data_IF_986748295136
#
_entry.id   IF_986748295136
#
_cell.length_a   1.000
_cell.length_b   1.000
_cell.length_c   1.000
_cell.angle_alpha   90.00
_cell.angle_beta   90.00
_cell.angle_gamma   90.00
#
_symmetry.space_group_name_H-M   'P 1'
#
loop_
_entity.id
_entity.type
_entity.pdbx_description
1 polymer ?
#
# COMPACT_ATOMS: atom_id res chain seq x y z
N UNK A 1 22.57 -20.46 -30.55
CA UNK A 1 21.14 -20.76 -29.44
C UNK A 1 20.00 -21.12 -30.32
N UNK A 2 19.28 -22.45 -29.70
CA UNK A 2 18.53 -23.07 -30.12
C UNK A 2 17.40 -22.28 -30.44
N UNK A 3 16.75 -22.16 -31.83
CA UNK A 3 15.60 -21.12 -31.93
C UNK A 3 14.41 -21.38 -31.41
N UNK A 4 13.89 -22.60 -31.27
CA UNK A 4 12.96 -22.63 -30.04
C UNK A 4 12.80 -22.12 -29.11
N UNK A 5 14.05 -22.54 -28.51
CA UNK A 5 13.97 -21.72 -26.71
C UNK A 5 13.60 -20.22 -26.52
N UNK A 6 14.67 -19.50 -27.83
CA UNK A 6 14.65 -18.36 -28.35
C UNK A 6 12.96 -17.90 -28.27
N UNK A 7 12.32 -18.21 -29.05
CA UNK A 7 10.57 -18.55 -29.42
C UNK A 7 9.68 -18.35 -28.02
N UNK A 8 10.49 -19.70 -27.30
CA UNK A 8 9.68 -19.61 -26.26
C UNK A 8 9.50 -18.71 -25.16
N UNK A 9 11.05 -18.52 -24.93
CA UNK A 9 11.06 -17.27 -24.05
C UNK A 9 11.06 -15.56 -24.76
N UNK A 10 10.42 -15.29 -25.81
CA UNK A 10 9.74 -14.44 -26.27
C UNK A 10 8.15 -14.18 -25.57
N UNK A 11 7.76 -15.45 -26.11
CA UNK A 11 6.29 -15.63 -25.49
C UNK A 11 6.37 -14.91 -23.91
N UNK A 12 6.90 -15.81 -23.13
CA UNK A 12 6.71 -15.47 -21.92
C UNK A 12 7.40 -14.35 -21.76
N UNK A 13 7.92 -13.97 -21.84
CA UNK A 13 8.34 -12.01 -21.70
C UNK A 13 7.19 -11.28 -21.92
N UNK A 14 6.78 -11.48 -23.31
CA UNK A 14 5.33 -11.19 -23.89
C UNK A 14 4.20 -10.95 -22.86
N UNK A 15 3.87 -12.65 -22.27
CA UNK A 15 2.80 -13.18 -21.97
C UNK A 15 2.54 -13.08 -20.23
N UNK A 16 4.34 -13.01 -19.02
CA UNK A 16 3.77 -13.30 -18.04
C UNK A 16 4.26 -12.26 -17.24
N UNK A 17 3.55 -11.70 -16.59
CA UNK A 17 4.09 -10.54 -15.86
C UNK A 17 3.43 -10.53 -14.35
N UNK A 18 4.68 -10.37 -13.26
CA UNK A 18 4.54 -10.77 -12.08
C UNK A 18 4.72 -9.66 -11.05
N UNK A 19 3.52 -9.45 -10.37
CA UNK A 19 3.73 -8.38 -9.34
C UNK A 19 3.89 -9.08 -7.89
N UNK A 20 5.06 -8.30 -7.33
CA UNK A 20 5.55 -9.30 -6.13
C UNK A 20 5.29 -7.69 -4.61
N UNK A 21 4.65 -8.07 -4.10
CA UNK A 21 4.16 -7.43 -2.62
C UNK A 21 5.11 -7.87 -1.37
N UNK A 22 5.99 -6.51 -0.95
CA UNK A 22 6.84 -7.04 -0.15
C UNK A 22 6.73 -5.68 0.71
N UNK A 23 7.09 -5.99 2.05
CA UNK A 23 7.18 -4.63 3.31
C UNK A 23 8.91 -4.57 3.42
N UNK A 24 8.97 -2.92 3.12
CA UNK A 24 10.27 -2.33 2.88
C UNK A 24 10.98 -2.34 4.97
N UNK A 25 9.64 -2.63 5.99
CA UNK A 25 9.71 -2.48 7.10
C UNK A 25 10.53 -3.84 7.76
N UNK A 26 11.49 -3.30 8.12
CA UNK A 26 13.00 -4.22 8.62
C UNK A 26 13.97 -4.64 7.56
N UNK A 27 14.36 -5.70 7.97
CA UNK A 27 16.02 -5.92 6.20
C UNK A 27 15.53 -6.36 5.35
N UNK A 28 14.60 -7.71 5.78
CA UNK A 28 14.26 -8.98 4.95
C UNK A 28 14.21 -8.32 2.99
N UNK A 29 13.43 -7.35 2.80
CA UNK A 29 13.16 -6.78 1.53
C UNK A 29 15.19 -6.27 1.41
N UNK A 30 15.55 -5.52 2.29
CA UNK A 30 16.96 -5.01 1.75
C UNK A 30 17.74 -6.20 1.59
N UNK A 31 17.36 -7.17 2.58
CA UNK A 31 18.40 -8.74 1.98
C UNK A 31 18.26 -9.32 0.51
N UNK A 32 16.91 -9.28 0.57
CA UNK A 32 16.23 -9.82 -1.01
C UNK A 32 16.64 -9.17 -1.89
N UNK A 33 16.53 -7.98 -2.00
CA UNK A 33 17.35 -7.15 -3.20
C UNK A 33 18.89 -7.17 -3.63
N UNK A 34 19.61 -7.76 -2.16
CA UNK A 34 21.17 -8.13 -2.46
C UNK A 34 21.16 -9.09 -3.04
N UNK A 35 20.67 -10.35 -2.79
CA UNK A 35 20.50 -11.63 -3.21
C UNK A 35 20.30 -12.00 -4.01
N UNK A 36 19.09 -10.70 -5.17
CA UNK A 36 18.17 -11.14 -6.19
C UNK A 36 18.47 -9.82 -6.76
N UNK A 37 20.08 -9.14 -7.43
CA UNK A 37 20.09 -7.67 -7.78
C UNK A 37 18.60 -7.86 -9.54
N UNK A 38 18.34 -9.01 -9.67
CA UNK A 38 17.43 -8.74 -10.74
C UNK A 38 15.77 -8.26 -10.15
N UNK A 39 15.87 -8.13 -8.92
CA UNK A 39 14.91 -6.84 -8.80
C UNK A 39 14.42 -5.94 -8.50
N UNK A 40 15.72 -5.14 -8.85
CA UNK A 40 15.67 -3.84 -9.15
C UNK A 40 16.03 -3.82 -10.62
N UNK A 41 16.94 -4.53 -11.55
CA UNK A 41 17.38 -3.85 -12.78
C UNK A 41 16.12 -4.40 -13.76
N UNK A 42 15.23 -5.43 -13.11
CA UNK A 42 14.15 -6.03 -14.03
C UNK A 42 12.75 -5.90 -13.63
N UNK A 43 12.53 -5.22 -12.49
CA UNK A 43 11.12 -4.72 -12.46
C UNK A 43 11.50 -3.04 -11.86
N UNK A 44 10.16 -2.85 -11.64
CA UNK A 44 10.21 -1.35 -11.64
C UNK A 44 9.45 -1.66 -10.00
N UNK A 45 10.27 -0.30 -8.98
CA UNK A 45 9.25 -0.60 -8.11
C UNK A 45 8.18 0.73 -7.16
N UNK A 46 7.23 0.19 -7.17
CA UNK A 46 6.51 1.20 -6.66
C UNK A 46 5.99 1.41 -5.29
N UNK A 47 6.12 2.45 -4.51
CA UNK A 47 5.98 2.92 -3.16
C UNK A 47 4.92 2.89 -2.90
N UNK A 48 3.95 2.55 -1.76
CA UNK A 48 2.98 2.64 -1.21
C UNK A 48 3.19 3.56 -0.20
N UNK A 49 2.96 4.85 -0.24
CA UNK A 49 3.06 5.99 0.41
C UNK A 49 1.81 5.60 1.74
N UNK A 50 1.59 6.66 2.99
CA UNK A 50 0.46 6.67 3.63
C UNK A 50 -0.65 7.27 3.11
N UNK A 51 -1.12 7.05 3.35
CA UNK A 51 -2.55 7.97 2.40
C UNK A 51 -2.54 9.77 2.64
N UNK A 52 -2.95 9.87 2.23
CA UNK A 52 -3.04 11.87 2.22
C UNK A 52 -4.28 11.95 3.41
N UNK A 53 -4.64 13.13 3.45
CA UNK A 53 -6.12 13.31 4.43
C UNK A 53 -7.11 13.26 2.80
N UNK A 54 -6.81 13.84 2.05
CA UNK A 54 -7.78 13.96 1.02
C UNK A 54 -8.20 12.24 0.59
N UNK A 55 -7.31 11.21 0.20
CA UNK A 55 -7.47 10.07 0.07
C UNK A 55 -8.71 9.27 1.01
N UNK A 56 -8.05 9.49 2.33
CA UNK A 56 -9.04 9.23 3.34
C UNK A 56 -10.27 9.79 3.66
N UNK A 57 -10.26 11.45 3.26
CA UNK A 57 -11.77 11.62 3.01
C UNK A 57 -12.47 10.96 1.94
N UNK A 58 -11.82 10.62 0.29
CA UNK A 58 -12.29 10.00 -0.70
C UNK A 58 -13.20 8.76 -0.24
N UNK A 59 -12.24 7.58 0.51
CA UNK A 59 -12.36 6.35 0.81
C UNK A 59 -13.38 6.59 1.93
N UNK A 60 -13.79 7.36 2.64
CA UNK A 60 -14.69 7.68 3.66
C UNK A 60 -16.14 7.81 3.22
N UNK A 61 -16.01 8.98 2.28
CA UNK A 61 -17.15 9.88 1.05
C UNK A 61 -17.84 8.43 0.39
N UNK A 62 -16.93 7.74 0.00
CA UNK A 62 -17.67 6.11 -1.10
C UNK A 62 -18.01 5.51 0.29
N UNK A 63 -17.61 5.23 1.07
CA UNK A 63 -17.97 3.94 2.25
C UNK A 63 -19.31 4.13 3.21
N UNK A 64 -19.00 5.46 3.31
CA UNK A 64 -20.65 6.14 3.83
C UNK A 64 -21.59 6.82 2.94
N UNK A 65 -21.37 6.40 1.42
CA UNK A 65 -22.17 6.99 0.07
C UNK A 65 -23.80 6.42 0.62
N UNK A 66 -24.07 5.33 0.86
CA UNK A 66 -25.55 4.03 1.51
C UNK A 66 -25.64 4.56 2.59
N UNK A 67 -24.88 5.15 3.46
CA UNK A 67 -25.73 5.36 4.43
C UNK A 67 -26.51 6.59 4.48
N UNK A 68 -27.94 5.94 5.31
CA UNK A 68 -29.14 6.80 5.32
C UNK A 68 -28.77 7.90 6.75
N UNK A 69 -28.50 9.23 6.37
CA UNK A 69 -28.20 10.20 6.94
C UNK A 69 -29.42 11.42 6.21
N UNK A 70 -29.47 12.22 7.43
CA UNK A 70 -30.88 13.11 6.86
C UNK A 70 -30.06 14.46 6.69
N UNK A 71 -28.93 14.31 5.91
CA UNK A 71 -28.18 15.85 5.42
C UNK A 71 -26.65 15.59 4.99
N UNK A 72 -26.45 16.09 3.69
CA UNK A 72 -25.30 16.07 3.29
C UNK A 72 -23.86 16.55 4.33
N UNK A 73 -24.45 17.72 4.95
CA UNK A 73 -23.44 18.23 6.07
C UNK A 73 -23.52 17.21 7.16
N UNK A 74 -23.89 16.62 7.48
CA UNK A 74 -24.10 15.41 8.65
C UNK A 74 -22.93 14.13 8.02
N UNK A 75 -23.62 14.04 6.66
CA UNK A 75 -22.40 12.93 6.06
C UNK A 75 -20.72 13.37 6.08
N UNK A 76 -20.52 14.54 5.24
CA UNK A 76 -19.39 15.19 5.68
C UNK A 76 -18.89 15.20 6.85
N UNK A 77 -19.56 15.66 7.58
CA UNK A 77 -19.03 15.81 8.99
C UNK A 77 -18.56 14.28 9.67
N UNK A 78 -19.05 12.98 9.31
CA UNK A 78 -18.50 11.74 9.26
C UNK A 78 -17.52 11.35 8.89
N UNK A 79 -17.46 11.65 7.48
CA UNK A 79 -16.03 11.42 6.67
C UNK A 79 -14.55 12.50 7.35
N UNK A 80 -14.69 13.14 7.71
CA UNK A 80 -13.72 14.01 8.53
C UNK A 80 -13.46 13.32 10.07
N UNK A 81 -14.67 13.28 10.66
CA UNK A 81 -14.94 12.28 11.61
C UNK A 81 -13.97 11.01 11.67
N UNK A 82 -14.29 10.39 10.84
CA UNK A 82 -13.17 8.79 10.46
C UNK A 82 -12.25 8.76 10.00
N UNK A 83 -11.70 10.63 9.39
CA UNK A 83 -9.88 11.26 9.01
C UNK A 83 -9.49 11.09 10.20
N UNK A 84 -10.30 11.95 11.22
CA UNK A 84 -9.45 12.57 12.28
C UNK A 84 -9.18 10.96 13.54
N UNK A 85 -10.22 10.07 13.60
CA UNK A 85 -10.03 8.75 13.95
C UNK A 85 -8.85 7.94 13.85
N UNK A 86 -8.72 7.81 11.89
CA UNK A 86 -7.54 7.30 11.56
C UNK A 86 -6.14 7.50 11.81
N UNK A 87 -6.35 9.44 11.63
CA UNK A 87 -5.14 9.89 12.17
C UNK A 87 -4.68 9.94 14.10
N UNK A 88 -5.74 10.05 14.67
CA UNK A 88 -5.75 10.08 16.03
C UNK A 88 -4.68 8.53 16.60
N UNK A 89 -5.32 7.28 15.89
CA UNK A 89 -4.45 6.00 15.87
C UNK A 89 -3.26 5.68 15.15
N UNK A 90 -3.32 6.71 14.77
CA UNK A 90 -1.39 6.85 14.15
C UNK A 90 -0.89 7.11 14.62
N UNK A 91 -1.20 7.98 15.58
CA UNK A 91 -0.33 9.01 16.73
C UNK A 91 -0.15 8.06 18.28
N UNK A 92 -1.16 7.74 18.09
CA UNK A 92 -1.35 6.97 19.81
C UNK A 92 -0.71 5.71 19.34
N UNK A 93 -0.76 4.81 17.97
CA UNK A 93 0.23 3.99 17.80
C UNK A 93 1.72 3.84 17.67
N UNK A 94 2.23 4.93 17.50
CA UNK A 94 3.26 5.40 17.58
C UNK A 94 4.01 5.82 18.69
N UNK A 95 2.94 6.80 19.83
CA UNK A 95 2.96 6.84 21.21
C UNK A 95 3.43 5.76 22.27
N UNK A 96 2.42 4.09 21.84
CA UNK A 96 2.37 3.04 22.58
C UNK A 96 4.12 2.45 22.37
N UNK A 97 4.35 2.31 20.88
CA UNK A 97 5.79 2.17 20.79
C UNK A 97 6.63 2.60 21.14
N UNK A 98 6.82 4.11 21.18
CA UNK A 98 7.87 4.73 22.10
C UNK A 98 7.85 3.84 23.44
N UNK A 99 6.24 4.10 24.35
CA UNK A 99 6.82 3.46 25.80
C UNK A 99 7.01 2.48 26.05
N UNK A 100 6.46 1.49 25.12
CA UNK A 100 6.30 0.43 25.54
C UNK A 100 7.61 -0.71 24.77
N UNK A 101 7.85 -0.33 23.90
CA UNK A 101 8.29 -0.75 22.24
C UNK A 101 7.75 -2.01 22.20
N UNK A 102 6.99 -2.19 22.04
CA UNK A 102 5.95 -2.78 21.25
C UNK A 102 4.76 -2.48 19.82
N UNK A 103 4.91 -2.96 18.98
CA UNK A 103 4.09 -2.41 17.94
C UNK A 103 2.25 -2.81 18.30
N UNK A 104 1.61 -1.75 18.23
CA UNK A 104 -0.35 -1.90 18.64
C UNK A 104 -0.64 -2.73 17.48
#
# INVERSE_FOLDING_TARGET
>A
QNVLLAHFNSICRDNLHIVLTMSPAGDQFRQRIRMFPSLTSCMTIDWFMPWPESALLSVAGRLLADLAVESEHQRAALCKLCVAIHESVKVEAERFHAELRRYA
#
